data_IF_742547720007
#
_entry.id   IF_742547720007
#
_cell.length_a   1.000
_cell.length_b   1.000
_cell.length_c   1.000
_cell.angle_alpha   90.00
_cell.angle_beta   90.00
_cell.angle_gamma   90.00
#
_symmetry.space_group_name_H-M   'P 1'
#
loop_
_entity.id
_entity.type
_entity.pdbx_description
1 polymer ?
#
# COMPACT_ATOMS: atom_id res chain seq x y z
N UNK A 1 19.47 -3.97 -23.09
CA UNK A 1 19.93 -3.46 -21.67
C UNK A 1 18.31 -3.31 -20.89
N UNK A 2 17.90 -4.36 -20.05
CA UNK A 2 16.74 -3.96 -19.74
C UNK A 2 16.81 -3.44 -18.61
N UNK A 3 16.26 -2.02 -18.63
CA UNK A 3 15.51 -1.08 -16.99
C UNK A 3 14.36 -2.44 -16.54
N UNK A 4 14.58 -2.76 -15.47
CA UNK A 4 13.73 -3.09 -14.70
C UNK A 4 13.62 -2.11 -13.35
N UNK A 5 12.09 -1.22 -14.14
CA UNK A 5 11.56 0.05 -13.41
C UNK A 5 11.06 -1.10 -12.01
N UNK A 6 12.25 -0.49 -10.83
CA UNK A 6 12.18 -1.28 -9.72
C UNK A 6 12.17 0.55 -9.42
N UNK A 7 10.85 0.69 -8.54
CA UNK A 7 10.88 2.09 -7.89
C UNK A 7 11.65 1.89 -6.67
N UNK A 8 12.17 2.22 -6.38
CA UNK A 8 13.03 2.28 -5.15
C UNK A 8 13.17 4.08 -4.58
N UNK A 9 12.60 3.95 -3.57
CA UNK A 9 12.46 4.87 -2.57
C UNK A 9 12.13 5.21 -1.14
N UNK A 10 11.80 6.64 -0.46
CA UNK A 10 11.04 6.99 0.66
C UNK A 10 9.75 6.74 0.22
N UNK A 11 8.94 6.57 0.98
CA UNK A 11 7.42 6.62 0.96
C UNK A 11 6.64 7.63 0.62
N UNK A 12 6.17 6.75 -1.09
CA UNK A 12 5.55 7.93 -1.85
C UNK A 12 4.92 8.86 -1.35
N UNK A 13 5.04 10.08 -1.98
CA UNK A 13 4.08 11.04 -1.44
C UNK A 13 2.40 10.79 -1.66
N UNK A 14 1.63 11.78 -0.37
CA UNK A 14 0.20 11.05 0.29
C UNK A 14 -1.18 10.93 -1.28
N UNK A 15 -0.82 11.80 -2.11
CA UNK A 15 -0.84 12.33 -3.67
C UNK A 15 -0.97 11.18 -4.47
N UNK A 16 0.10 10.04 -4.26
CA UNK A 16 0.20 8.53 -4.61
C UNK A 16 -0.37 7.65 -4.59
N UNK A 17 -0.86 7.85 -3.53
CA UNK A 17 -1.81 6.79 -2.44
C UNK A 17 -3.30 6.67 -2.97
N UNK A 18 -3.36 7.35 -4.13
CA UNK A 18 -4.75 7.61 -5.41
C UNK A 18 -4.67 6.36 -5.71
N UNK A 19 -5.21 5.13 -5.78
CA UNK A 19 -5.73 4.80 -6.89
C UNK A 19 -6.12 4.85 -8.06
N UNK A 20 -6.39 5.71 -8.60
CA UNK A 20 -6.94 6.71 -9.70
C UNK A 20 -7.30 8.02 -9.87
N UNK A 21 -6.27 8.80 -9.00
CA UNK A 21 -5.56 10.53 -9.51
C UNK A 21 -6.89 11.35 -8.62
N UNK A 22 -8.00 10.08 -7.74
CA UNK A 22 -9.03 11.51 -8.01
C UNK A 22 -9.00 11.79 -6.32
N UNK A 23 -9.34 12.97 -5.69
CA UNK A 23 -9.30 13.66 -4.43
C UNK A 23 -10.60 12.75 -3.51
N UNK A 24 -9.60 11.42 -3.50
CA UNK A 24 -9.98 10.36 -2.43
C UNK A 24 -9.84 10.98 -0.59
N UNK A 25 -10.27 11.02 0.11
CA UNK A 25 -9.84 11.30 1.84
C UNK A 25 -10.35 9.88 2.35
N UNK A 26 -9.21 9.67 3.06
CA UNK A 26 -8.79 8.77 3.85
C UNK A 26 -9.80 8.62 5.08
N UNK A 27 -10.70 7.72 5.12
CA UNK A 27 -12.00 7.15 5.83
C UNK A 27 -11.34 6.34 7.18
N UNK A 28 -11.54 7.17 7.89
CA UNK A 28 -11.13 6.27 9.74
C UNK A 28 -11.98 5.02 9.53
N UNK A 29 -11.60 3.74 8.82
CA UNK A 29 -12.35 2.38 9.16
C UNK A 29 -11.65 1.82 10.49
N UNK A 30 -12.65 0.61 11.25
CA UNK A 30 -11.84 -0.32 11.68
C UNK A 30 -10.68 -0.91 11.32
N UNK A 31 -10.54 -1.88 10.01
CA UNK A 31 -9.50 -2.17 9.11
C UNK A 31 -8.25 -1.13 9.39
N UNK A 32 -8.07 0.24 8.80
CA UNK A 32 -7.67 0.76 8.91
C UNK A 32 -6.43 1.23 10.32
N UNK A 33 -6.94 1.87 11.36
CA UNK A 33 -7.03 1.60 12.85
C UNK A 33 -6.30 0.46 13.34
N UNK A 34 -6.58 -0.41 13.07
CA UNK A 34 -6.00 -2.07 13.59
C UNK A 34 -4.63 -2.00 13.06
N UNK A 35 -4.33 -1.46 11.32
CA UNK A 35 -3.03 -1.63 10.38
C UNK A 35 -2.33 -0.34 11.47
N UNK A 36 -2.07 0.71 11.58
CA UNK A 36 -2.14 1.58 12.42
C UNK A 36 -1.62 1.08 13.93
N UNK A 37 -2.49 0.54 14.19
CA UNK A 37 -2.16 0.14 16.08
C UNK A 37 -0.88 -1.23 16.12
N UNK A 38 -0.66 -2.05 14.95
CA UNK A 38 -0.43 -2.86 14.57
C UNK A 38 1.36 -2.93 14.09
N UNK A 39 1.32 -1.64 12.92
CA UNK A 39 2.62 -1.01 12.66
C UNK A 39 3.12 -0.36 13.73
N UNK A 40 2.16 0.15 14.36
CA UNK A 40 2.97 0.91 16.02
C UNK A 40 3.84 0.01 16.67
N UNK A 41 2.90 -1.05 16.94
CA UNK A 41 3.53 -2.29 17.62
C UNK A 41 4.86 -3.05 17.44
N UNK A 42 4.79 -2.99 15.83
CA UNK A 42 5.84 -3.80 15.22
C UNK A 42 6.93 -2.88 14.89
N UNK A 43 6.94 -1.24 15.18
CA UNK A 43 8.00 -0.75 15.35
C UNK A 43 8.72 -0.67 16.63
N UNK A 44 7.49 -1.08 17.47
CA UNK A 44 8.12 -0.36 19.31
C UNK A 44 8.92 -1.72 18.96
N UNK A 45 8.23 -2.74 18.70
CA UNK A 45 8.94 -4.20 18.73
C UNK A 45 10.32 -4.38 18.09
N UNK A 46 10.76 -3.55 17.21
CA UNK A 46 11.24 -3.72 15.84
C UNK A 46 11.73 -5.16 15.26
N UNK A 47 10.06 -5.37 15.07
CA UNK A 47 9.78 -6.34 14.83
C UNK A 47 9.66 -6.78 13.00
N UNK A 48 9.07 -7.73 12.88
CA UNK A 48 8.92 -8.31 11.37
C UNK A 48 7.28 -8.20 11.28
N UNK A 49 6.39 -7.73 10.26
CA UNK A 49 5.00 -8.10 9.84
C UNK A 49 5.12 -8.01 8.56
N UNK A 50 3.77 -8.74 8.61
CA UNK A 50 3.33 -9.36 7.29
C UNK A 50 1.94 -8.76 6.68
N UNK A 51 1.64 -7.96 5.98
CA UNK A 51 -0.02 -8.10 5.79
C UNK A 51 -0.31 -8.27 4.62
N UNK A 52 -1.31 -9.33 4.44
CA UNK A 52 -1.21 -10.20 2.96
C UNK A 52 -2.92 -9.89 2.34
N UNK A 53 -3.11 -10.12 1.27
CA UNK A 53 -4.96 -10.36 1.43
C UNK A 53 -5.00 -9.54 0.03
N UNK A 54 -6.54 -9.63 -0.84
CA UNK A 54 -6.57 -10.07 -2.28
C UNK A 54 -6.06 -8.50 -2.73
N UNK A 55 -6.00 -8.12 -4.45
CA UNK A 55 -5.75 -6.74 -4.95
C UNK A 55 -6.54 -6.10 -4.22
N UNK A 56 -6.48 -4.52 -4.35
CA UNK A 56 -7.51 -3.90 -4.10
C UNK A 56 -8.10 -3.35 -2.82
N UNK A 57 -7.76 -4.23 -1.56
CA UNK A 57 -8.24 -3.61 -0.16
C UNK A 57 -7.47 -3.11 0.18
N UNK A 58 -7.32 -2.02 0.17
CA UNK A 58 -6.56 -1.04 0.69
C UNK A 58 -4.82 -0.76 1.70
N UNK A 59 -4.56 -2.30 1.43
CA UNK A 59 -3.56 -3.09 1.80
C UNK A 59 -2.56 -1.77 2.24
N UNK A 60 -1.69 -1.59 0.52
CA UNK A 60 -0.41 -0.41 0.20
C UNK A 60 -0.78 0.98 0.75
N UNK A 61 -2.28 1.48 0.84
CA UNK A 61 -2.94 2.39 1.30
C UNK A 61 -2.80 2.30 2.73
N UNK A 62 -3.18 1.52 3.32
CA UNK A 62 -3.18 1.74 4.80
C UNK A 62 -1.97 1.41 5.49
N UNK A 63 -0.91 0.64 4.95
CA UNK A 63 0.18 0.45 5.87
C UNK A 63 1.02 1.67 5.38
N UNK A 64 0.70 2.28 3.62
CA UNK A 64 1.32 3.45 3.73
C UNK A 64 1.13 4.69 4.77
N UNK A 65 -0.38 5.26 4.90
CA UNK A 65 -0.84 6.15 5.68
C UNK A 65 -0.17 5.61 7.51
N UNK A 66 -0.29 4.67 8.15
CA UNK A 66 0.18 4.43 9.07
C UNK A 66 1.73 4.38 9.66
N UNK A 67 2.21 4.31 8.23
CA UNK A 67 3.74 4.73 8.44
C UNK A 67 4.57 6.46 8.38
N UNK A 68 3.03 7.20 7.03
CA UNK A 68 3.68 8.17 7.54
C UNK A 68 3.30 9.08 8.73
N UNK A 69 1.99 8.47 9.13
CA UNK A 69 2.29 8.91 10.76
C UNK A 69 2.98 8.50 11.75
N UNK A 70 4.14 7.45 11.58
CA UNK A 70 4.92 7.09 12.97
C UNK A 70 5.85 7.26 12.38
N UNK A 71 6.97 6.92 11.40
CA UNK A 71 7.48 6.80 10.84
C UNK A 71 8.20 7.68 9.30
N UNK A 72 7.44 8.52 8.74
CA UNK A 72 8.30 9.37 7.78
C UNK A 72 9.25 9.59 6.80
N UNK A 73 10.02 9.74 8.12
CA UNK A 73 11.67 9.83 8.03
C UNK A 73 12.66 8.55 7.41
N UNK A 74 11.72 7.45 8.26
CA UNK A 74 12.78 6.38 8.89
C UNK A 74 12.12 5.37 7.49
N UNK A 75 11.07 5.32 7.14
CA UNK A 75 10.46 4.69 5.99
C UNK A 75 11.07 4.74 4.63
N UNK A 76 11.46 3.16 4.24
CA UNK A 76 11.69 2.99 3.29
C UNK A 76 11.26 1.73 2.32
N UNK A 77 10.75 2.01 1.17
CA UNK A 77 9.99 1.15 0.32
C UNK A 77 10.81 0.17 -1.06
N UNK A 78 10.58 -1.11 -0.84
CA UNK A 78 11.21 -1.81 -1.58
C UNK A 78 10.15 -2.61 -2.83
N UNK A 79 9.52 -1.88 -3.84
CA UNK A 79 8.78 -2.62 -5.09
C UNK A 79 9.80 -3.50 -5.69
N UNK A 80 10.02 -4.73 -5.12
CA UNK A 80 10.36 -6.07 -6.13
C UNK A 80 9.59 -6.79 -7.00
N UNK A 81 9.57 -6.47 -7.68
CA UNK A 81 8.73 -7.01 -9.19
C UNK A 81 9.43 -8.40 -9.47
N UNK A 82 9.09 -9.46 -9.92
CA UNK A 82 9.47 -10.66 -10.69
C UNK A 82 10.40 -11.48 -10.16
N UNK A 83 9.98 -11.78 -8.96
CA UNK A 83 10.80 -12.49 -8.16
C UNK A 83 12.27 -12.48 -7.91
N UNK A 84 12.17 -11.77 -6.67
CA UNK A 84 13.89 -11.03 -6.72
C UNK A 84 14.70 -11.60 -6.52
N UNK A 85 15.89 -11.70 -6.52
CA UNK A 85 17.04 -12.33 -6.00
C UNK A 85 17.55 -11.67 -4.83
N UNK A 86 17.96 -12.06 -3.85
CA UNK A 86 19.61 -11.69 -3.00
C UNK A 86 19.98 -10.31 -3.67
N UNK A 87 20.67 -10.17 -4.81
CA UNK A 87 21.75 -9.44 -5.21
C UNK A 87 20.30 -8.08 -5.45
N UNK A 88 18.93 -8.24 -6.20
CA UNK A 88 18.06 -7.35 -6.72
C UNK A 88 17.79 -6.75 -5.26
N UNK A 89 17.17 -7.47 -3.73
CA UNK A 89 17.28 -6.47 -2.66
C UNK A 89 18.11 -5.57 -2.28
N UNK A 90 19.60 -6.14 -2.34
CA UNK A 90 21.05 -5.35 -2.29
C UNK A 90 21.12 -4.06 -2.90
N UNK A 91 20.54 -4.27 -4.20
CA UNK A 91 20.60 -3.13 -4.86
C UNK A 91 19.75 -1.89 -4.93
N UNK A 92 18.76 -2.63 -4.51
CA UNK A 92 17.12 -1.91 -4.05
C UNK A 92 17.37 -1.40 -2.40
N UNK A 93 17.90 -1.96 -1.91
CA UNK A 93 18.64 -1.45 -0.27
C UNK A 93 19.60 -0.01 -0.47
N UNK A 94 20.74 -0.23 -1.24
CA UNK A 94 21.64 0.57 -1.37
C UNK A 94 20.74 2.04 -2.34
N UNK A 95 20.29 1.57 -3.12
CA UNK A 95 19.02 3.08 -3.76
C UNK A 95 17.82 3.60 -2.69
N UNK A 96 17.55 2.79 -2.73
CA UNK A 96 16.29 3.54 -1.70
C UNK A 96 16.81 3.78 -0.16
N UNK A 97 18.43 3.70 0.41
CA UNK A 97 18.87 4.08 1.62
C UNK A 97 19.93 5.93 0.64
N UNK A 98 19.61 5.45 0.00
CA UNK A 98 20.43 6.93 -0.95
C UNK A 98 22.21 6.88 -0.56
N UNK A 99 22.73 5.57 -0.68
CA UNK A 99 23.93 5.29 -0.13
C UNK A 99 24.74 5.93 -1.11
N UNK A 100 26.12 6.60 -0.60
CA UNK A 100 26.50 7.49 -1.83
C UNK A 100 27.94 6.42 -2.59
N UNK A 101 28.16 6.43 -3.94
CA UNK A 101 28.62 5.63 -4.40
C UNK A 101 28.27 4.71 -5.26
N UNK A 102 28.96 3.69 -6.04
CA UNK A 102 28.62 2.72 -6.54
C UNK A 102 28.43 1.58 -5.72
N UNK A 103 27.18 0.86 -5.60
CA UNK A 103 27.25 -0.37 -5.54
C UNK A 103 28.48 -1.62 -5.10
N UNK A 104 28.76 -1.80 -4.37
CA UNK A 104 29.74 -2.76 -3.94
C UNK A 104 29.93 -3.96 -5.14
N UNK A 105 31.20 -4.51 -5.31
CA UNK A 105 30.43 -5.74 -6.65
C UNK A 105 30.65 -6.89 -5.39
N UNK A 106 31.20 -7.06 -4.42
CA UNK A 106 31.15 -7.96 -3.52
C UNK A 106 30.27 -8.87 -2.23
N UNK A 107 29.44 -9.54 -2.70
CA UNK A 107 28.11 -9.88 -1.43
C UNK A 107 28.59 -9.75 -0.43
N UNK A 108 29.67 -9.86 0.07
CA UNK A 108 30.18 -9.90 1.59
C UNK A 108 30.49 -8.15 2.10
N UNK A 109 31.13 -7.71 0.97
CA UNK A 109 31.15 -5.85 1.32
C UNK A 109 29.70 -5.43 1.13
N UNK A 110 29.23 -5.58 0.74
CA UNK A 110 27.64 -5.10 0.02
C UNK A 110 27.00 -5.59 1.67
N UNK A 111 26.96 -6.82 2.03
CA UNK A 111 26.03 -7.05 3.24
C UNK A 111 26.61 -6.25 4.48
N UNK A 112 28.11 -6.15 4.73
CA UNK A 112 28.71 -5.27 5.35
C UNK A 112 27.82 -3.71 5.53
N UNK A 113 28.59 -3.19 4.33
CA UNK A 113 27.87 -1.96 4.29
C UNK A 113 26.58 -1.34 4.49
N UNK A 114 25.41 -2.29 3.71
CA UNK A 114 24.03 -2.40 3.93
C UNK A 114 23.78 -2.53 5.72
N UNK A 115 24.71 -3.45 6.37
CA UNK A 115 24.24 -3.82 7.98
C UNK A 115 24.83 -2.66 8.65
N UNK A 116 26.29 -1.76 8.62
CA UNK A 116 26.94 -0.80 9.40
C UNK A 116 25.43 0.61 9.09
N UNK A 117 25.24 0.92 8.00
CA UNK A 117 24.02 1.69 7.30
C UNK A 117 22.79 1.62 8.31
N UNK A 118 22.52 0.32 8.25
CA UNK A 118 21.25 -0.05 9.20
C UNK A 118 21.45 0.18 10.64
N UNK A 119 22.61 0.15 11.05
CA UNK A 119 23.20 -0.06 12.47
C UNK A 119 22.94 1.31 12.84
N UNK A 120 23.29 2.40 12.21
CA UNK A 120 23.14 3.71 12.63
C UNK A 120 22.23 4.31 13.07
N UNK A 121 21.42 3.87 12.61
CA UNK A 121 19.69 4.57 12.40
C UNK A 121 18.75 4.29 12.05
N UNK A 122 17.66 3.83 13.53
CA UNK A 122 16.04 3.04 12.96
C UNK A 122 16.03 3.50 12.14
N UNK A 123 15.61 2.58 10.71
CA UNK A 123 14.50 2.16 10.11
C UNK A 123 13.58 1.19 9.42
N UNK A 124 12.68 1.67 9.17
CA UNK A 124 11.30 0.55 8.44
C UNK A 124 11.22 0.56 7.32
N UNK A 125 11.47 -1.08 6.36
CA UNK A 125 12.37 -1.56 6.07
C UNK A 125 10.07 -1.77 4.95
N UNK A 126 9.91 -1.28 4.27
CA UNK A 126 8.66 -2.29 3.51
C UNK A 126 8.94 -2.97 1.88
N UNK A 127 8.26 -3.92 1.96
CA UNK A 127 9.09 -5.19 1.11
C UNK A 127 7.66 -5.40 0.37
N UNK A 128 6.82 -4.69 -0.75
CA UNK A 128 6.05 -4.64 -1.40
C UNK A 128 5.85 -6.30 -2.46
N UNK A 129 4.84 -6.82 -2.26
CA UNK A 129 5.10 -7.94 -3.39
C UNK A 129 5.44 -9.13 -3.15
N UNK A 130 5.79 -9.12 -1.97
CA UNK A 130 6.24 -10.19 -0.93
C UNK A 130 6.02 -11.68 -1.59
N UNK A 131 4.91 -11.98 -1.98
CA UNK A 131 4.77 -13.50 -2.54
C UNK A 131 5.52 -13.68 -3.81
N UNK A 132 5.99 -12.51 -4.52
CA UNK A 132 6.96 -12.98 -5.81
C UNK A 132 8.22 -13.86 -5.11
N UNK A 133 8.74 -13.28 -3.69
CA UNK A 133 9.86 -13.71 -3.43
C UNK A 133 10.24 -15.33 -3.13
N UNK A 134 11.00 -15.41 -3.80
CA UNK A 134 11.87 -16.93 -3.30
C UNK A 134 12.78 -17.25 -1.73
N UNK A 135 13.02 -18.35 -1.50
CA UNK A 135 13.74 -18.52 -0.35
C UNK A 135 14.42 -17.95 0.22
N UNK A 136 15.60 -17.77 -1.43
CA UNK A 136 16.73 -17.44 -0.69
C UNK A 136 16.52 -15.73 -0.17
N UNK A 137 15.70 -15.32 -1.49
CA UNK A 137 15.59 -13.85 -0.78
C UNK A 137 14.49 -13.43 0.53
N UNK A 138 13.73 -14.19 1.29
CA UNK A 138 13.44 -14.51 2.83
C UNK A 138 14.77 -14.76 3.52
N UNK A 139 15.60 -15.17 3.25
CA UNK A 139 16.25 -15.94 4.03
C UNK A 139 17.71 -14.35 4.58
N UNK A 140 17.62 -13.67 3.06
CA UNK A 140 18.21 -12.11 3.11
C UNK A 140 17.74 -11.71 4.10
N UNK A 141 16.67 -11.20 4.40
CA UNK A 141 15.93 -10.32 5.32
C UNK A 141 15.95 -11.10 6.68
N UNK A 142 15.91 -11.99 6.40
CA UNK A 142 16.43 -12.76 7.88
C UNK A 142 17.96 -12.59 8.29
N UNK A 143 18.47 -12.35 7.86
CA UNK A 143 20.08 -12.36 8.27
C UNK A 143 20.45 -10.95 7.96
N UNK A 144 19.58 -10.10 7.25
CA UNK A 144 19.80 -8.70 7.87
C UNK A 144 18.79 -8.35 9.23
N UNK A 145 17.72 -9.09 9.33
CA UNK A 145 16.95 -8.62 10.99
C UNK A 145 17.74 -9.43 12.08
N UNK A 146 18.23 -10.12 11.54
CA UNK A 146 18.69 -11.22 13.25
C UNK A 146 20.12 -10.39 13.14
N UNK A 147 20.69 -9.49 12.65
CA UNK A 147 21.67 -8.88 12.73
C UNK A 147 21.28 -8.24 14.25
N UNK A 148 22.40 -8.61 15.71
CA UNK A 148 22.01 -7.71 16.84
C UNK A 148 22.07 -6.06 16.66
N UNK A 149 23.40 -5.66 15.71
CA UNK A 149 23.70 -4.61 14.85
C UNK A 149 23.06 -3.59 14.51
N UNK A 150 21.99 -4.16 13.66
CA UNK A 150 20.67 -3.72 12.89
C UNK A 150 19.48 -3.06 13.71
N UNK A 151 19.23 -2.52 13.68
CA UNK A 151 17.98 -1.53 13.60
C UNK A 151 16.98 -1.31 13.31
N UNK A 152 16.16 -2.31 12.96
CA UNK A 152 15.66 -2.09 12.03
C UNK A 152 13.93 -3.03 12.27
N UNK A 153 13.11 -2.69 11.88
CA UNK A 153 11.70 -3.15 11.41
C UNK A 153 11.41 -3.48 10.26
N UNK A 154 10.61 -4.84 9.52
CA UNK A 154 10.24 -5.20 8.71
C UNK A 154 8.74 -5.38 8.57
N UNK A 155 8.27 -4.71 6.53
CA UNK A 155 7.29 -4.86 6.64
C UNK A 155 6.50 -5.86 5.57
N UNK A 156 6.20 -6.91 5.53
CA UNK A 156 6.06 -7.56 4.14
C UNK A 156 4.50 -7.54 4.05
N UNK A 157 4.50 -6.84 2.62
CA UNK A 157 3.13 -6.27 1.67
C UNK A 157 3.02 -7.40 0.66
N UNK A 158 1.92 -7.86 0.15
CA UNK A 158 2.08 -8.94 -0.68
C UNK A 158 0.10 -9.30 -0.56
N UNK A 159 -0.21 -10.38 -2.05
CA UNK A 159 -1.55 -10.66 -2.36
C UNK A 159 -1.55 -11.60 -1.44
N UNK A 160 -3.34 -12.71 -2.13
CA UNK A 160 -3.31 -13.47 -1.30
C UNK A 160 -2.62 -14.90 -0.84
N UNK A 161 -1.27 -14.94 -1.96
CA UNK A 161 -0.35 -16.05 -1.72
C UNK A 161 0.66 -15.49 -0.92
N UNK A 162 0.85 -14.49 -0.39
CA UNK A 162 2.21 -14.17 0.69
C UNK A 162 1.77 -14.72 2.03
N UNK A 163 1.20 -15.10 2.67
CA UNK A 163 1.03 -15.58 3.51
C UNK A 163 1.36 -16.94 3.64
N UNK A 164 0.79 -17.66 2.19
CA UNK A 164 1.37 -19.39 2.54
C UNK A 164 3.10 -19.07 1.66
N UNK A 165 3.77 -18.57 0.66
CA UNK A 165 4.99 -18.25 0.63
C UNK A 165 5.72 -18.13 1.98
N UNK A 166 5.00 -17.21 2.75
CA UNK A 166 6.23 -16.73 3.97
C UNK A 166 5.89 -18.09 4.88
N UNK A 167 4.92 -18.84 5.39
CA UNK A 167 4.46 -19.65 6.01
C UNK A 167 5.04 -21.07 5.98
N UNK A 168 5.63 -21.16 4.09
CA UNK A 168 6.31 -22.06 4.06
C UNK A 168 7.69 -22.21 4.39
N UNK A 169 8.28 -20.91 5.00
CA UNK A 169 9.68 -20.40 5.50
C UNK A 169 9.46 -20.88 6.93
N UNK A 170 10.06 -21.64 7.65
CA UNK A 170 9.64 -21.97 9.21
C UNK A 170 10.57 -20.95 9.85
N UNK A 171 12.03 -21.05 9.12
CA UNK A 171 12.91 -19.55 9.73
C UNK A 171 12.50 -18.27 9.95
N UNK A 172 11.53 -17.60 9.11
CA UNK A 172 11.19 -16.12 9.10
C UNK A 172 9.81 -16.34 9.45
N UNK A 173 8.99 -17.67 9.14
CA UNK A 173 7.79 -17.41 9.48
C UNK A 173 7.27 -17.10 10.97
N UNK A 174 8.45 -18.19 12.09
CA UNK A 174 8.77 -17.75 13.73
C UNK A 174 8.81 -16.86 13.92
N UNK A 175 9.50 -15.66 13.09
CA UNK A 175 10.25 -14.41 13.19
C UNK A 175 8.94 -13.00 13.69
N UNK A 176 7.77 -13.83 12.56
CA UNK A 176 6.39 -12.35 12.33
C UNK A 176 6.19 -12.58 13.51
N UNK A 177 5.90 -11.25 14.01
CA UNK A 177 5.54 -10.79 14.95
C UNK A 177 3.62 -10.41 14.91
N UNK A 178 3.56 -10.39 13.72
CA UNK A 178 2.23 -9.82 13.26
C UNK A 178 2.16 -10.30 12.10
N UNK A 179 0.75 -11.00 11.52
CA UNK A 179 0.18 -11.23 10.42
C UNK A 179 -1.54 -11.01 10.19
N UNK A 180 -1.32 -9.45 9.33
CA UNK A 180 -2.59 -8.82 8.95
C UNK A 180 -2.82 -9.41 8.23
N UNK A 181 -4.48 -9.87 7.97
CA UNK A 181 -4.97 -10.44 6.56
C UNK A 181 -5.92 -8.98 6.32
N UNK A 182 -5.98 -9.02 5.09
CA UNK A 182 -6.71 -7.90 4.55
C UNK A 182 -8.12 -8.45 3.70
N UNK A 183 -9.41 -8.07 3.73
CA UNK A 183 -10.31 -8.93 3.14
C UNK A 183 -11.32 -7.54 2.21
N UNK A 184 -11.63 -8.14 1.45
CA UNK A 184 -12.27 -6.86 0.53
C UNK A 184 -13.43 -6.60 1.82
N UNK A 185 -13.70 -5.15 1.46
CA UNK A 185 -15.03 -4.77 2.78
C UNK A 185 -16.01 -5.08 1.96
N UNK A 186 -16.88 -5.61 2.83
CA UNK A 186 -18.78 -5.94 1.70
C UNK A 186 -19.14 -4.82 1.65
N UNK A 187 -19.56 -4.95 0.20
CA UNK A 187 -20.15 -3.68 0.00
C UNK A 187 -21.48 -2.67 0.52
N UNK A 188 -22.11 -3.44 1.91
CA UNK A 188 -22.73 -2.50 3.14
C UNK A 188 -21.77 -1.83 3.57
N UNK A 189 -20.63 -2.12 4.04
CA UNK A 189 -19.47 -1.15 4.86
C UNK A 189 -19.22 -0.41 4.19
N UNK A 190 -18.82 -0.53 2.91
CA UNK A 190 -18.10 0.63 1.60
C UNK A 190 -19.62 1.34 1.93
N UNK A 191 -20.38 1.20 1.65
CA UNK A 191 -21.41 2.46 1.55
C UNK A 191 -21.92 3.23 2.76
N UNK A 192 -21.51 2.83 4.05
CA UNK A 192 -21.08 2.89 5.44
C UNK A 192 -20.60 4.31 5.40
N UNK A 193 -19.24 3.55 4.91
CA UNK A 193 -18.26 4.81 4.94
C UNK A 193 -17.37 6.03 4.30
N UNK A 194 -18.35 5.54 3.09
CA UNK A 194 -18.37 6.64 1.67
C UNK A 194 -18.69 8.06 1.98
N UNK A 195 -18.16 8.94 2.13
CA UNK A 195 -18.69 10.32 2.48
C UNK A 195 -19.60 10.78 1.37
N UNK A 196 -20.80 11.56 2.02
CA UNK A 196 -22.18 11.49 1.53
C UNK A 196 -21.94 12.21 0.12
N UNK A 197 -20.52 13.58 -0.04
CA UNK A 197 -19.73 13.99 -1.16
C UNK A 197 -19.56 12.59 -2.15
N UNK A 198 -19.66 11.46 -2.37
CA UNK A 198 -19.12 10.85 -3.33
C UNK A 198 -20.36 10.04 -3.81
N UNK A 199 -21.30 9.69 -2.99
CA UNK A 199 -22.63 9.43 -3.29
C UNK A 199 -23.37 9.67 -4.85
N UNK A 200 -22.70 9.30 -5.47
CA UNK A 200 -23.02 9.37 -7.20
C UNK A 200 -24.85 8.96 -7.05
N UNK A 201 -25.41 10.40 -7.16
CA UNK A 201 -26.84 9.75 -7.00
C UNK A 201 -27.69 9.15 -7.35
N UNK A 202 -28.46 8.22 -7.28
CA UNK A 202 -29.34 7.38 -8.60
C UNK A 202 -30.54 8.37 -8.34
N UNK A 203 -30.47 9.15 -9.30
CA UNK A 203 -31.56 9.92 -9.80
C UNK A 203 -33.00 9.55 -9.46
N UNK A 204 -33.75 10.00 -8.99
CA UNK A 204 -35.22 9.64 -8.82
C UNK A 204 -35.48 9.56 -10.12
N UNK A 205 -36.29 8.53 -10.05
CA UNK A 205 -37.19 8.13 -11.62
C UNK A 205 -38.18 9.09 -11.70
N UNK A 206 -38.51 10.26 -12.18
CA UNK A 206 -39.45 10.77 -12.31
C UNK A 206 -40.59 10.27 -13.46
N UNK A 207 -40.93 8.93 -12.97
CA UNK A 207 -42.04 8.72 -13.93
C UNK A 207 -43.47 9.67 -14.06
N UNK A 208 -43.17 10.94 -14.77
CA UNK A 208 -43.91 11.66 -15.23
C UNK A 208 -45.72 11.17 -16.00
N UNK A 209 -46.55 11.23 -15.31
CA UNK A 209 -47.75 10.67 -15.72
C UNK A 209 -47.82 11.13 -16.75
N UNK A 210 -47.99 11.39 -18.50
CA UNK A 210 -48.32 11.94 -19.91
C UNK A 210 -49.52 11.57 -20.03
N UNK A 211 -51.07 12.61 -18.99
CA UNK A 211 -51.99 12.04 -19.90
C UNK A 211 -51.79 12.81 -21.41
N UNK A 212 -51.92 11.98 -22.27
CA UNK A 212 -52.30 12.50 -23.92
C UNK A 212 -53.49 13.62 -24.05
N UNK A 213 -53.70 13.80 -25.43
CA UNK A 213 -53.95 14.38 -26.44
C UNK A 213 -54.89 15.65 -26.42
N UNK A 214 -54.63 16.49 -27.21
CA UNK A 214 -55.29 17.79 -28.65
C UNK A 214 -55.85 18.73 -28.29
N UNK A 215 -56.12 19.66 -28.52
CA UNK A 215 -56.06 20.03 -30.18
C UNK A 215 -56.27 21.88 -30.07
N UNK A 216 -55.43 22.27 -31.30
CA UNK A 216 -56.23 23.60 -31.84
C UNK A 216 -55.31 24.83 -31.70
N UNK A 217 -54.29 25.45 -32.53
CA UNK A 217 -54.15 26.39 -32.83
C UNK A 217 -55.08 26.96 -33.81
N UNK A 218 -55.22 28.53 -33.05
CA UNK A 218 -55.64 29.71 -34.37
C UNK A 218 -55.81 31.02 -33.45
N UNK A 219 -54.73 32.06 -33.08
CA UNK A 219 -55.03 32.78 -34.19
C UNK A 219 -55.79 34.30 -33.99
N UNK A 220 -55.17 35.23 -33.20
CA UNK A 220 -55.00 36.52 -33.92
C UNK A 220 -55.69 37.39 -33.98
N UNK A 221 -56.78 38.48 -33.59
CA UNK A 221 -56.83 40.05 -33.46
C UNK A 221 -57.65 40.81 -32.51
N UNK A 222 -57.32 41.98 -32.24
CA UNK A 222 -57.98 42.72 -32.13
C UNK A 222 -59.31 43.64 -32.26
N UNK A 223 -59.82 43.95 -31.55
CA UNK A 223 -60.98 45.30 -32.00
C UNK A 223 -62.29 45.57 -31.11
N UNK A 224 -61.88 46.69 -30.43
CA UNK A 224 -63.44 47.24 -29.52
C UNK A 224 -64.41 47.97 -30.11
N UNK A 225 -65.14 48.72 -30.21
CA UNK A 225 -66.45 48.90 -29.27
C UNK A 225 -67.61 49.08 -30.65
N UNK A 226 -69.22 49.45 -29.91
CA UNK A 226 -69.03 50.48 -29.13
C UNK A 226 -70.28 50.01 -27.66
#
# INVERSE_FOLDING_TARGET
>A
MIDLDLEYGRLPAEDTDHFHRLDAHLVATEPLMTTLDNVEATIEAKAMMCAFGPAGCGKTMSVNSALRKLAPEHTYRLELRSGPTPRDIRHGLFHALGLPGEPPTRPIEFDTLLKETLAQTFRVLVCDEAQWMGRSSFEYWRHLWDDRKTDIAVIFAGGDNCYKVLKREPMLASRMFIWQKFQRMPEDEVVANVPASTRCGRAPTRRGSATSTALRRTATSATGPP
#
